data_IF_105403548424
#
_entry.id   IF_105403548424
#
_cell.length_a   1.000
_cell.length_b   1.000
_cell.length_c   1.000
_cell.angle_alpha   90.00
_cell.angle_beta   90.00
_cell.angle_gamma   90.00
#
_symmetry.space_group_name_H-M   'P 1'
#
loop_
_entity.id
_entity.type
_entity.pdbx_description
1 polymer ?
#
# COMPACT_ATOMS: atom_id res chain seq x y z
N UNK A 1 -0.22 -4.57 9.96
CA UNK A 1 -0.44 -6.00 10.60
C UNK A 1 -1.29 -5.77 11.16
N UNK A 2 -2.02 -7.21 11.34
CA UNK A 2 -3.05 -7.65 12.04
C UNK A 2 -3.02 -7.38 13.25
N UNK A 3 -3.58 -6.86 14.50
CA UNK A 3 -3.96 -6.53 15.84
C UNK A 3 -4.71 -6.99 16.35
N UNK A 4 -4.39 -8.39 16.97
CA UNK A 4 -5.59 -9.52 17.82
C UNK A 4 -5.98 -8.85 18.83
N UNK A 5 -5.94 -7.99 19.05
CA UNK A 5 -6.47 -6.96 20.66
C UNK A 5 -7.41 -5.94 19.74
N UNK A 6 -7.39 -5.63 18.13
CA UNK A 6 -8.24 -4.74 17.70
C UNK A 6 -8.86 -5.07 16.70
N UNK A 7 -9.79 -6.07 16.50
CA UNK A 7 -10.19 -6.60 14.63
C UNK A 7 -10.59 -5.89 14.14
N UNK A 8 -11.46 -4.70 14.43
CA UNK A 8 -12.03 -3.99 13.73
C UNK A 8 -11.36 -2.82 12.99
N UNK A 9 -10.15 -3.02 13.68
CA UNK A 9 -9.55 -1.90 13.24
C UNK A 9 -8.55 -2.05 11.47
N UNK A 10 -8.58 -1.19 11.22
CA UNK A 10 -8.02 -1.22 9.47
C UNK A 10 -6.66 -1.96 9.62
N UNK A 11 -5.86 -2.53 8.78
CA UNK A 11 -4.73 -3.33 8.60
C UNK A 11 -4.21 -3.07 7.18
N UNK A 12 -3.19 -2.94 6.88
CA UNK A 12 -2.02 -2.97 5.69
C UNK A 12 -1.76 -4.71 5.91
N UNK A 13 -1.46 -5.02 4.31
CA UNK A 13 -1.01 -6.08 4.20
C UNK A 13 0.02 -5.97 2.91
N UNK A 14 1.40 -6.17 3.71
CA UNK A 14 2.49 -6.03 2.20
C UNK A 14 2.94 -6.78 1.40
N UNK A 15 2.56 -7.27 -0.29
CA UNK A 15 2.34 -8.38 -0.73
C UNK A 15 3.77 -8.03 -1.11
N UNK A 16 4.99 -7.34 -1.47
CA UNK A 16 5.84 -7.27 -2.21
C UNK A 16 6.84 -8.19 -0.71
N UNK A 17 7.75 -8.73 -1.19
CA UNK A 17 8.83 -9.79 -0.40
C UNK A 17 9.47 -8.79 0.56
N UNK A 18 9.81 -9.07 1.94
CA UNK A 18 10.09 -8.58 2.74
C UNK A 18 11.70 -8.61 2.96
N UNK A 19 12.27 -9.45 1.95
CA UNK A 19 13.68 -9.27 1.56
C UNK A 19 13.99 -8.35 0.51
N UNK A 20 14.74 -7.60 0.72
CA UNK A 20 15.62 -6.13 0.09
C UNK A 20 16.10 -7.00 -0.68
N UNK A 21 16.85 -7.76 -1.24
CA UNK A 21 17.24 -8.70 -2.36
C UNK A 21 16.21 -9.02 -3.10
N UNK A 22 14.77 -9.33 -3.41
CA UNK A 22 14.03 -9.55 -3.52
C UNK A 22 12.98 -8.47 -4.42
N UNK A 23 13.23 -7.45 -3.99
CA UNK A 23 12.38 -6.34 -3.90
C UNK A 23 13.78 -4.89 -4.90
N UNK A 24 12.82 -4.12 -5.69
CA UNK A 24 13.35 -2.80 -5.83
C UNK A 24 12.33 -2.06 -4.83
N UNK A 25 12.46 -0.38 -5.73
CA UNK A 25 11.79 0.50 -4.01
C UNK A 25 10.27 0.71 -4.00
N UNK A 26 9.62 -0.26 -5.35
CA UNK A 26 8.11 -0.36 -5.06
C UNK A 26 7.57 -1.42 -4.47
N UNK A 27 6.63 -1.12 -3.51
CA UNK A 27 6.11 -2.07 -2.37
C UNK A 27 4.57 -1.50 -2.98
N UNK A 28 4.08 -3.38 -3.10
CA UNK A 28 2.29 -3.87 -3.42
C UNK A 28 1.57 -3.76 -1.63
N UNK A 29 0.59 -2.99 -1.81
CA UNK A 29 0.02 -3.31 -0.18
C UNK A 29 -1.48 -3.37 -0.93
N UNK A 30 -2.09 -4.08 0.19
CA UNK A 30 -3.68 -4.51 0.11
C UNK A 30 -3.94 -3.97 1.40
N UNK A 31 -5.06 -3.83 1.45
CA UNK A 31 -5.86 -2.91 2.96
C UNK A 31 -7.70 -4.07 3.28
N UNK A 32 -7.75 -4.03 4.49
CA UNK A 32 -9.00 -4.45 4.91
C UNK A 32 -9.86 -3.82 4.42
N UNK A 33 -9.44 -2.85 4.09
CA UNK A 33 -10.92 -1.15 3.37
C UNK A 33 -10.92 -1.45 2.29
N UNK A 34 -11.91 -1.18 1.53
CA UNK A 34 -11.92 -0.70 0.09
C UNK A 34 -11.06 -0.10 -0.17
N UNK A 35 -9.86 -0.69 -1.24
CA UNK A 35 -8.98 0.50 -1.86
C UNK A 35 -8.93 1.63 -2.64
N UNK A 36 -10.30 1.65 -3.38
CA UNK A 36 -10.58 2.99 -4.30
C UNK A 36 -10.87 3.84 -3.21
N UNK A 37 -11.46 3.51 -1.97
CA UNK A 37 -11.49 4.84 -1.01
C UNK A 37 -10.27 5.61 -0.58
N UNK A 38 -9.16 4.66 -0.48
CA UNK A 38 -7.83 5.06 0.07
C UNK A 38 -6.74 5.59 -1.32
N UNK A 39 -7.13 4.90 -2.26
CA UNK A 39 -6.67 5.96 -3.28
C UNK A 39 -7.26 6.96 -3.62
N UNK A 40 -8.75 7.33 -3.34
CA UNK A 40 -9.30 8.44 -3.81
C UNK A 40 -8.25 9.51 -2.58
N UNK A 41 -8.75 9.20 -1.54
CA UNK A 41 -8.02 9.91 -0.40
C UNK A 41 -6.07 10.12 -0.71
N UNK A 42 -5.44 9.22 -1.00
CA UNK A 42 -4.43 9.68 -1.14
C UNK A 42 -3.95 10.50 -2.39
N UNK A 43 -5.20 10.26 -3.84
CA UNK A 43 -4.90 11.48 -4.49
C UNK A 43 -5.42 12.53 -4.13
N UNK A 44 -6.42 13.06 -3.29
CA UNK A 44 -7.00 14.24 -2.85
C UNK A 44 -5.96 14.85 -1.92
N UNK A 45 -5.10 14.01 -1.32
CA UNK A 45 -3.73 14.90 -0.73
C UNK A 45 -2.36 15.06 -1.34
N UNK A 46 -2.63 14.94 -2.75
CA UNK A 46 -1.39 15.15 -3.84
C UNK A 46 -0.36 13.85 -3.77
N UNK A 47 -0.85 12.33 -3.35
CA UNK A 47 -0.11 11.21 -3.42
C UNK A 47 -0.41 10.58 -4.53
N UNK A 48 0.51 10.82 -5.72
CA UNK A 48 0.78 9.86 -6.44
C UNK A 48 1.23 8.84 -6.51
N UNK A 49 0.26 7.74 -6.64
CA UNK A 49 0.38 6.14 -6.39
C UNK A 49 -0.38 5.35 -7.52
N UNK A 50 -0.21 4.12 -8.12
CA UNK A 50 -0.80 3.23 -9.02
C UNK A 50 -2.04 2.52 -8.30
N UNK A 51 -3.01 2.16 -8.98
CA UNK A 51 -4.12 0.97 -8.41
C UNK A 51 -3.86 0.26 -9.45
N UNK A 52 -3.95 -1.46 -8.86
CA UNK A 52 -4.45 -2.74 -9.68
C UNK A 52 -5.95 -2.86 -9.24
N UNK A 53 -6.89 -2.90 -9.83
CA UNK A 53 -7.91 -3.93 -9.39
C UNK A 53 -7.50 -5.37 -9.09
N UNK A 54 -8.39 -5.81 -8.15
CA UNK A 54 -9.31 -4.98 -7.53
C UNK A 54 -8.74 -4.89 -5.99
N UNK A 55 -7.55 -4.84 -5.68
CA UNK A 55 -7.16 -4.77 -4.59
C UNK A 55 -5.92 -4.33 -4.10
N UNK A 56 -4.89 -4.14 -4.57
CA UNK A 56 -3.28 -3.98 -4.56
C UNK A 56 -3.65 -2.02 -5.38
N UNK A 57 -2.74 -1.65 -4.44
CA UNK A 57 -2.19 0.08 -4.38
C UNK A 57 -0.41 -0.23 -3.97
N UNK A 58 0.11 0.00 -5.57
CA UNK A 58 1.49 0.18 -5.58
C UNK A 58 2.03 2.01 -5.20
N UNK A 59 2.99 1.69 -4.47
CA UNK A 59 3.92 3.06 -4.48
C UNK A 59 5.63 2.71 -4.30
N UNK A 60 6.10 3.66 -5.29
CA UNK A 60 7.09 3.57 -5.24
C UNK A 60 8.62 4.76 -5.42
N UNK A 61 8.69 4.86 -3.79
CA UNK A 61 9.76 6.63 -3.64
C UNK A 61 10.63 5.85 -4.16
N UNK A 62 11.25 6.37 -5.75
CA UNK A 62 12.73 6.21 -5.96
C UNK A 62 13.58 6.86 -5.58
N UNK A 63 15.04 6.08 -5.62
CA UNK A 63 16.14 7.22 -4.57
C UNK A 63 16.37 8.24 -5.10
N UNK A 64 16.17 9.30 -6.78
CA UNK A 64 16.85 9.85 -7.17
C UNK A 64 15.86 11.08 -6.31
N UNK A 65 14.52 11.43 -6.14
CA UNK A 65 14.04 12.18 -6.17
C UNK A 65 12.83 12.23 -5.34
N UNK A 66 12.96 11.28 -4.24
CA UNK A 66 11.83 11.07 -3.25
C UNK A 66 12.68 11.10 -1.83
#
# INVERSE_FOLDING_TARGET
TEDQAQPHKPHVHIITPSDPQQRGCQLSLSFSVPIRRVFQELERRGVASDMREPSVLRVAPVPLYN
#
